data_IF_217372939648
#
_entry.id   IF_217372939648
#
_cell.length_a   1.000
_cell.length_b   1.000
_cell.length_c   1.000
_cell.angle_alpha   90.00
_cell.angle_beta   90.00
_cell.angle_gamma   90.00
#
_symmetry.space_group_name_H-M   'P 1'
#
loop_
_entity.id
_entity.type
_entity.pdbx_description
1 polymer ?
#
# COMPACT_ATOMS: atom_id res chain seq x y z
N UNK A 1 6.55 24.89 -14.71
CA UNK A 1 7.53 25.45 -13.65
C UNK A 1 7.48 26.63 -13.15
N UNK A 2 8.62 27.53 -13.94
CA UNK A 2 8.64 28.77 -14.08
C UNK A 2 7.78 29.75 -13.09
N UNK A 3 6.42 29.36 -14.07
CA UNK A 3 5.24 29.97 -13.24
C UNK A 3 4.88 29.62 -11.88
N UNK A 4 5.01 28.54 -11.76
CA UNK A 4 4.42 27.79 -9.79
C UNK A 4 5.76 28.43 -9.35
N UNK A 5 6.69 28.58 -9.62
CA UNK A 5 7.41 29.19 -8.53
C UNK A 5 8.07 30.21 -8.40
N UNK A 6 7.35 31.30 -9.10
CA UNK A 6 7.05 32.47 -8.98
C UNK A 6 5.63 32.63 -8.00
N UNK A 7 4.84 31.60 -8.18
CA UNK A 7 3.60 31.87 -7.56
C UNK A 7 3.55 31.48 -6.23
N UNK A 8 4.50 30.52 -5.39
CA UNK A 8 4.94 30.24 -4.00
C UNK A 8 6.07 30.82 -3.84
N UNK A 9 6.80 31.86 -4.37
CA UNK A 9 7.81 32.89 -3.88
C UNK A 9 6.84 33.80 -3.64
N UNK A 10 5.53 34.41 -4.26
CA UNK A 10 4.65 35.31 -4.17
C UNK A 10 3.94 35.26 -2.86
N UNK A 11 3.18 34.07 -2.74
CA UNK A 11 2.64 33.33 -1.79
C UNK A 11 3.20 32.93 -0.16
N UNK A 12 4.55 32.64 -0.86
CA UNK A 12 5.02 32.38 0.80
C UNK A 12 4.61 32.54 2.11
N UNK A 13 3.92 33.91 2.33
CA UNK A 13 3.90 34.40 3.74
C UNK A 13 2.01 34.12 3.86
N UNK A 14 1.51 33.80 2.87
CA UNK A 14 -0.10 34.07 2.85
C UNK A 14 -0.63 32.05 3.71
N UNK A 15 -1.21 32.24 4.15
CA UNK A 15 -1.68 30.94 4.96
C UNK A 15 -3.22 30.92 5.32
N UNK A 16 -3.85 30.08 4.43
CA UNK A 16 -3.23 29.13 3.90
C UNK A 16 -3.35 29.41 2.65
N UNK A 17 -2.52 28.63 1.93
CA UNK A 17 -1.54 28.86 0.57
C UNK A 17 -2.81 29.14 -0.71
N UNK A 18 -3.09 29.87 -1.72
CA UNK A 18 -4.39 30.05 -2.22
C UNK A 18 -4.44 28.28 -3.17
N UNK A 19 -5.61 27.86 -3.05
CA UNK A 19 -5.95 27.03 -3.92
C UNK A 19 -5.67 26.78 -5.36
N UNK A 20 -5.68 27.45 -6.02
CA UNK A 20 -4.86 27.50 -7.14
C UNK A 20 -3.09 27.06 -7.10
N UNK A 21 -2.50 27.73 -6.32
CA UNK A 21 -1.44 26.88 -6.49
C UNK A 21 -1.05 25.61 -5.85
N UNK A 22 -2.16 25.41 -4.90
CA UNK A 22 -2.20 23.38 -4.72
C UNK A 22 -2.33 22.55 -5.72
N UNK A 23 -3.56 23.23 -6.76
CA UNK A 23 -4.09 22.36 -7.87
C UNK A 23 -2.87 22.51 -9.14
N UNK A 24 -2.30 23.65 -8.90
CA UNK A 24 -1.18 23.27 -9.92
C UNK A 24 -0.08 22.67 -9.60
N UNK A 25 0.00 22.80 -8.42
CA UNK A 25 1.61 21.49 -7.75
C UNK A 25 0.88 20.14 -8.27
N UNK A 26 -0.50 19.65 -7.88
CA UNK A 26 -0.52 18.62 -8.32
C UNK A 26 -0.73 17.89 -9.56
N UNK A 27 -0.95 18.96 -10.53
CA UNK A 27 -0.92 19.07 -11.71
C UNK A 27 0.25 18.57 -12.60
N UNK A 28 1.26 19.46 -11.44
CA UNK A 28 2.87 19.63 -12.45
C UNK A 28 3.06 18.51 -11.58
N UNK A 29 2.90 17.61 -10.77
CA UNK A 29 3.58 17.02 -10.40
C UNK A 29 3.23 15.15 -11.08
N UNK A 30 2.43 15.55 -11.83
CA UNK A 30 1.63 14.58 -12.94
C UNK A 30 2.37 14.37 -14.01
N UNK A 31 2.27 16.12 -14.63
CA UNK A 31 3.36 16.29 -15.55
C UNK A 31 4.57 16.11 -15.93
N UNK A 32 5.18 16.27 -15.17
CA UNK A 32 6.41 16.12 -14.57
C UNK A 32 6.58 14.65 -14.35
N UNK A 33 6.08 13.87 -14.27
CA UNK A 33 6.29 12.60 -13.64
C UNK A 33 7.35 11.56 -14.49
N UNK A 34 7.49 11.79 -15.87
CA UNK A 34 8.12 11.45 -16.94
C UNK A 34 9.75 12.15 -17.00
N UNK A 35 9.91 13.07 -15.77
CA UNK A 35 10.89 14.29 -16.07
C UNK A 35 11.56 14.15 -14.61
N UNK A 36 12.39 12.93 -14.02
CA UNK A 36 12.94 12.78 -12.66
C UNK A 36 13.85 14.44 -12.10
N UNK A 37 14.92 14.48 -12.59
CA UNK A 37 15.33 16.12 -12.22
C UNK A 37 14.18 17.14 -12.18
N UNK A 38 13.30 17.32 -13.06
CA UNK A 38 12.26 17.95 -13.27
C UNK A 38 11.65 18.04 -12.18
N UNK A 39 10.80 17.06 -11.62
CA UNK A 39 10.03 16.26 -10.58
C UNK A 39 10.73 16.58 -9.04
N UNK A 40 11.95 16.14 -9.34
CA UNK A 40 12.76 16.02 -8.05
C UNK A 40 13.16 17.78 -7.50
N UNK A 41 13.19 18.54 -8.53
CA UNK A 41 13.37 20.04 -8.39
C UNK A 41 12.32 20.46 -7.52
N UNK A 42 11.25 19.83 -8.34
CA UNK A 42 9.70 20.50 -8.04
C UNK A 42 9.30 20.33 -6.18
N UNK A 43 9.44 18.84 -6.19
CA UNK A 43 9.15 18.59 -4.70
C UNK A 43 10.04 18.80 -3.93
N UNK A 44 11.27 19.27 -4.35
CA UNK A 44 12.18 20.00 -2.96
C UNK A 44 11.50 21.26 -2.75
N UNK A 45 11.02 22.17 -3.87
CA UNK A 45 10.85 23.44 -3.38
C UNK A 45 9.12 23.54 -2.81
N UNK A 46 8.35 22.45 -2.77
CA UNK A 46 7.30 22.38 -2.28
C UNK A 46 7.49 21.88 -0.79
N UNK A 47 8.34 20.67 -0.51
CA UNK A 47 8.95 20.76 0.60
C UNK A 47 9.44 21.39 1.53
N UNK A 48 10.76 21.94 1.31
CA UNK A 48 10.90 23.07 1.36
C UNK A 48 10.56 24.20 1.99
N UNK A 49 9.30 24.60 1.60
CA UNK A 49 8.62 25.76 2.24
C UNK A 49 7.59 25.06 3.50
N UNK A 50 7.39 26.36 3.84
CA UNK A 50 6.33 26.44 5.20
C UNK A 50 5.13 25.84 5.43
N UNK A 51 4.18 25.82 3.35
CA UNK A 51 3.19 24.80 3.40
C UNK A 51 2.98 23.76 2.94
N UNK A 52 4.43 22.69 3.17
CA UNK A 52 4.34 21.58 2.75
C UNK A 52 3.12 20.59 3.31
N UNK A 53 2.71 21.12 4.56
CA UNK A 53 1.17 20.32 4.96
C UNK A 53 0.30 20.42 4.14
N UNK A 54 0.37 21.68 3.42
CA UNK A 54 -1.06 21.99 2.18
C UNK A 54 -0.91 21.21 0.98
N UNK A 55 0.31 20.79 1.04
CA UNK A 55 0.98 20.02 -0.32
C UNK A 55 0.79 18.37 -0.28
N UNK A 56 0.71 18.19 0.87
CA UNK A 56 0.58 16.75 1.32
C UNK A 56 -0.71 16.17 1.64
N UNK A 57 -1.83 16.72 1.10
CA UNK A 57 -3.04 16.87 0.69
C UNK A 57 -3.63 16.50 -0.41
N UNK A 58 -2.79 16.59 -1.33
CA UNK A 58 -3.19 16.22 -3.04
C UNK A 58 -1.99 14.64 -2.83
N UNK A 59 -2.98 13.83 -3.17
CA UNK A 59 -2.39 12.88 -3.64
C UNK A 59 -1.22 12.35 -4.72
N UNK A 60 -1.42 13.25 -5.72
CA UNK A 60 -0.52 13.50 -6.70
C UNK A 60 0.87 14.25 -6.32
N UNK A 61 0.78 15.09 -5.62
CA UNK A 61 2.53 15.38 -4.75
C UNK A 61 2.80 14.56 -4.17
N UNK A 62 2.08 13.95 -3.10
CA UNK A 62 2.50 12.74 -2.26
C UNK A 62 3.01 11.58 -2.96
N UNK A 63 2.60 11.44 -4.09
CA UNK A 63 2.60 10.25 -4.86
C UNK A 63 4.24 10.48 -5.53
N UNK A 64 4.25 11.70 -6.01
CA UNK A 64 5.49 12.42 -6.43
C UNK A 64 6.68 12.91 -5.51
N UNK A 65 5.99 12.41 -4.48
CA UNK A 65 7.42 12.86 -3.52
C UNK A 65 7.93 11.27 -2.69
N UNK A 66 7.26 10.57 -2.61
CA UNK A 66 6.95 9.11 -2.32
C UNK A 66 8.34 8.44 -3.76
N UNK A 67 7.84 8.54 -4.83
CA UNK A 67 8.86 8.12 -5.87
C UNK A 67 10.25 8.70 -5.67
N UNK A 68 10.30 10.18 -5.95
CA UNK A 68 11.47 10.96 -5.42
C UNK A 68 12.30 10.51 -4.40
N UNK A 69 11.60 10.38 -2.98
CA UNK A 69 12.70 9.21 -2.06
C UNK A 69 12.98 8.00 -2.52
N UNK A 70 11.96 7.13 -2.85
CA UNK A 70 12.68 6.08 -3.73
C UNK A 70 13.88 5.92 -4.51
N UNK A 71 13.54 6.60 -5.82
CA UNK A 71 14.79 7.01 -6.70
C UNK A 71 16.20 7.43 -5.76
N UNK A 72 15.86 7.62 -4.45
CA UNK A 72 17.32 8.43 -3.79
C UNK A 72 17.26 7.37 -2.71
N UNK A 73 16.68 6.34 -2.52
CA UNK A 73 17.23 4.94 -1.59
C UNK A 73 16.91 5.48 -0.07
N UNK A 74 16.21 6.37 -0.49
CA UNK A 74 15.44 6.97 0.98
C UNK A 74 14.12 6.66 1.38
N UNK A 75 14.02 5.11 1.34
CA UNK A 75 12.46 4.33 1.57
C UNK A 75 12.04 4.98 3.46
N UNK A 76 12.84 5.09 4.55
CA UNK A 76 12.55 5.50 5.60
C UNK A 76 11.67 7.03 5.57
N UNK A 77 12.32 7.85 5.18
CA UNK A 77 11.82 9.14 4.53
C UNK A 77 10.59 8.82 3.41
N UNK A 78 10.69 8.30 2.69
CA UNK A 78 8.78 7.85 2.06
C UNK A 78 7.92 7.58 2.93
N UNK A 79 7.73 6.37 3.99
CA UNK A 79 7.42 5.93 5.22
C UNK A 79 7.44 7.07 6.10
N UNK A 80 7.59 8.23 6.20
CA UNK A 80 7.78 8.89 7.55
C UNK A 80 6.61 10.48 6.81
N UNK A 81 7.03 10.41 5.46
CA UNK A 81 5.91 11.40 4.21
C UNK A 81 4.47 11.05 4.51
N UNK A 82 4.59 9.35 4.25
CA UNK A 82 3.09 8.91 4.32
C UNK A 82 2.14 8.89 5.31
N UNK A 83 2.95 8.50 6.47
CA UNK A 83 2.73 8.82 7.83
C UNK A 83 1.99 10.09 8.07
N UNK A 84 2.36 10.59 7.35
CA UNK A 84 2.13 12.44 7.40
C UNK A 84 0.82 12.83 6.96
N UNK A 85 0.75 12.30 5.70
CA UNK A 85 0.26 12.79 4.56
C UNK A 85 -1.42 12.92 5.17
N UNK A 86 -2.22 14.17 4.80
CA UNK A 86 -3.42 14.20 5.43
C UNK A 86 -4.29 13.98 3.44
N UNK A 87 -3.69 13.20 3.06
CA UNK A 87 -4.67 13.09 1.47
C UNK A 87 -5.69 11.62 1.78
N UNK A 88 -6.79 12.37 1.11
CA UNK A 88 -8.04 11.77 1.25
C UNK A 88 -7.96 9.64 0.38
N UNK A 89 -7.90 10.12 -0.23
CA UNK A 89 -7.24 8.52 -0.94
C UNK A 89 -6.66 7.39 -0.51
N UNK A 90 -7.30 7.32 0.88
CA UNK A 90 -6.50 6.30 1.67
C UNK A 90 -6.83 5.05 1.10
N UNK A 91 -6.89 4.42 0.41
CA UNK A 91 -6.11 2.97 -0.81
C UNK A 91 -5.49 3.27 -1.63
N UNK A 92 -4.85 4.43 -1.85
CA UNK A 92 -3.71 5.39 -2.84
C UNK A 92 -2.69 5.21 -1.95
N UNK A 93 -3.10 5.66 -0.77
CA UNK A 93 -1.52 5.32 0.12
C UNK A 93 -1.00 4.66 0.94
N UNK A 94 -1.78 3.31 1.11
CA UNK A 94 -1.88 1.99 1.17
C UNK A 94 -1.42 1.30 0.32
N UNK A 95 -1.71 1.57 -1.32
CA UNK A 95 -0.58 0.96 -1.97
C UNK A 95 0.30 2.09 -2.41
N UNK A 96 1.02 2.68 -2.02
CA UNK A 96 2.51 3.87 -2.04
C UNK A 96 3.15 3.06 -0.85
N UNK A 97 2.62 2.87 0.79
CA UNK A 97 3.13 2.13 1.68
C UNK A 97 3.44 0.64 0.85
N UNK A 98 2.94 -0.58 0.49
CA UNK A 98 3.47 -1.45 -0.02
C UNK A 98 4.82 -1.22 -1.54
N UNK A 99 4.40 0.02 -2.14
CA UNK A 99 5.31 0.22 -3.21
C UNK A 99 7.00 0.64 -2.48
N UNK A 100 7.33 1.36 -1.28
CA UNK A 100 7.95 2.02 -1.20
C UNK A 100 8.84 0.19 -0.49
N UNK A 101 8.13 -0.32 0.16
CA UNK A 101 8.74 -1.59 1.33
C UNK A 101 9.09 -2.57 -0.18
N UNK A 102 8.06 -2.95 -1.38
CA UNK A 102 8.91 -3.59 -2.46
C UNK A 102 10.01 -3.16 -2.86
N UNK A 103 10.19 -1.91 -3.29
CA UNK A 103 11.48 -1.40 -3.46
C UNK A 103 12.49 -1.92 -2.87
N UNK A 104 12.35 -1.56 -1.63
CA UNK A 104 13.26 -1.71 -0.29
C UNK A 104 13.59 -3.26 -0.92
N UNK A 105 12.69 -4.29 -0.65
CA UNK A 105 13.01 -5.56 -0.64
C UNK A 105 14.00 -6.02 -2.22
N UNK A 106 13.42 -5.19 -3.22
CA UNK A 106 13.52 -5.66 -4.68
C UNK A 106 15.77 -4.93 -4.27
N UNK A 107 15.74 -3.83 -3.97
CA UNK A 107 17.61 -3.78 -3.30
C UNK A 107 18.05 -4.27 -2.76
N UNK A 108 17.04 -5.03 -1.54
CA UNK A 108 18.29 -5.70 -1.06
C UNK A 108 18.06 -7.41 -1.63
N UNK A 109 17.90 -7.96 -2.78
CA UNK A 109 17.90 -8.71 -3.11
C UNK A 109 18.32 -8.52 -4.52
N UNK A 110 18.90 -7.25 -5.09
CA UNK A 110 19.43 -6.75 -6.57
C UNK A 110 18.35 -7.59 -7.95
N UNK A 111 17.34 -7.50 -7.90
CA UNK A 111 16.38 -8.11 -8.47
C UNK A 111 15.08 -6.79 -8.51
N UNK A 112 14.83 -7.00 -9.86
CA UNK A 112 14.14 -5.41 -10.56
C UNK A 112 12.25 -6.38 -9.89
N UNK A 113 11.65 -7.23 -9.74
CA UNK A 113 11.19 -7.75 -9.27
C UNK A 113 10.60 -8.12 -8.54
N UNK A 114 9.75 -8.72 -7.83
CA UNK A 114 8.97 -9.53 -6.36
C UNK A 114 7.69 -10.46 -7.62
N UNK A 115 8.01 -11.60 -7.22
CA UNK A 115 6.96 -12.76 -7.13
C UNK A 115 5.67 -12.52 -6.52
N UNK A 116 4.33 -13.07 -6.61
CA UNK A 116 3.21 -12.88 -6.02
C UNK A 116 3.08 -13.11 -4.42
N UNK A 117 4.08 -13.98 -4.26
CA UNK A 117 4.21 -14.80 -2.89
C UNK A 117 5.05 -13.72 -1.78
N UNK A 118 6.29 -13.39 -2.42
CA UNK A 118 7.26 -12.22 -2.27
C UNK A 118 6.95 -10.99 -1.71
N UNK A 119 5.45 -10.73 -2.75
CA UNK A 119 5.12 -8.99 -1.90
C UNK A 119 4.38 -9.29 -0.94
N UNK A 120 3.17 -10.89 -0.73
CA UNK A 120 2.69 -10.89 0.35
C UNK A 120 3.26 -11.09 1.17
N UNK A 121 4.18 -11.85 1.18
CA UNK A 121 5.56 -12.18 2.55
C UNK A 121 5.74 -10.49 3.14
N UNK A 122 5.90 -9.59 2.33
CA UNK A 122 6.47 -8.19 2.09
C UNK A 122 5.22 -7.44 3.26
N UNK A 123 4.16 -7.52 2.27
CA UNK A 123 2.90 -6.49 3.09
C UNK A 123 2.34 -7.45 4.56
N UNK A 124 2.98 -8.54 4.69
CA UNK A 124 2.62 -9.36 6.08
C UNK A 124 3.64 -8.99 6.98
N UNK A 125 5.28 -8.56 6.69
CA UNK A 125 5.90 -8.26 7.16
C UNK A 125 5.48 -6.90 7.73
N UNK A 126 5.69 -5.85 6.75
CA UNK A 126 5.28 -4.43 7.04
C UNK A 126 3.73 -3.78 6.69
N UNK A 127 3.35 -4.47 7.80
CA UNK A 127 1.76 -3.55 7.36
C UNK A 127 1.77 -2.05 7.74
N UNK A 128 0.52 -1.46 6.97
CA UNK A 128 0.27 0.02 7.01
C UNK A 128 0.18 0.60 8.32
N UNK A 129 0.61 1.62 8.63
CA UNK A 129 0.53 2.07 10.08
C UNK A 129 -0.67 2.79 9.97
N UNK A 130 -1.64 2.64 11.10
CA UNK A 130 -3.01 2.92 11.84
C UNK A 130 -3.17 4.43 11.26
N UNK A 131 -1.89 5.62 11.12
CA UNK A 131 -2.50 6.82 10.53
C UNK A 131 -3.13 6.71 8.69
N UNK A 132 -2.29 5.36 8.20
CA UNK A 132 -2.76 5.06 6.16
C UNK A 132 -4.15 4.18 6.36
N UNK A 133 -4.22 3.39 7.49
CA UNK A 133 -5.36 2.54 7.77
C UNK A 133 -5.73 2.38 9.08
N UNK A 134 -6.64 2.99 9.55
CA UNK A 134 -7.44 2.99 10.84
C UNK A 134 -8.04 1.64 11.42
N UNK A 135 -8.95 0.85 10.05
CA UNK A 135 -9.24 -0.37 10.40
C UNK A 135 -8.69 -1.45 10.58
N UNK A 136 -7.70 -1.18 10.28
CA UNK A 136 -6.32 -2.15 10.15
C UNK A 136 -6.44 -2.77 9.25
N UNK A 137 -5.24 -4.06 8.72
CA UNK A 137 -5.61 -4.68 7.67
C UNK A 137 -6.37 -5.83 7.93
N UNK A 138 -7.84 -6.30 6.88
CA UNK A 138 -8.56 -6.97 7.42
C UNK A 138 -8.33 -8.56 7.79
N UNK A 139 -8.07 -8.90 8.88
CA UNK A 139 -8.02 -10.48 9.36
C UNK A 139 -8.29 -11.61 7.82
N UNK A 140 -7.28 -12.10 7.51
CA UNK A 140 -7.61 -13.26 6.42
C UNK A 140 -7.39 -14.58 6.49
N UNK A 141 -7.58 -14.27 8.15
CA UNK A 141 -7.84 -15.72 8.66
C UNK A 141 -9.18 -16.17 9.22
N UNK A 142 -9.52 -17.79 9.13
CA UNK A 142 -10.77 -17.81 9.39
C UNK A 142 -11.04 -17.50 10.91
N UNK A 143 -11.90 -18.07 11.17
CA UNK A 143 -12.79 -17.37 12.54
C UNK A 143 -12.44 -18.57 13.28
N UNK A 144 -12.58 -18.95 14.75
CA UNK A 144 -12.24 -20.12 15.31
C UNK A 144 -13.21 -20.93 14.94
N UNK A 145 -14.88 -20.99 14.95
CA UNK A 145 -15.20 -21.68 14.75
C UNK A 145 -15.26 -22.07 13.24
N UNK A 146 -14.79 -21.52 12.50
CA UNK A 146 -14.50 -22.05 10.47
C UNK A 146 -13.33 -22.89 10.87
N UNK A 147 -12.67 -22.81 11.82
CA UNK A 147 -11.40 -23.53 11.77
C UNK A 147 -11.58 -24.69 12.82
N UNK A 148 -12.25 -24.91 13.78
CA UNK A 148 -12.41 -26.14 14.33
C UNK A 148 -14.00 -27.28 13.10
N UNK A 149 -14.62 -26.60 12.72
CA UNK A 149 -15.22 -27.01 11.78
C UNK A 149 -14.58 -27.68 10.72
N UNK A 150 -13.41 -26.99 10.03
CA UNK A 150 -12.66 -27.67 9.09
C UNK A 150 -11.80 -28.82 9.55
N UNK A 151 -10.97 -28.47 10.83
CA UNK A 151 -10.13 -29.66 11.62
C UNK A 151 -10.83 -30.82 11.85
N UNK A 152 -12.16 -30.73 12.71
CA UNK A 152 -13.53 -31.36 12.78
C UNK A 152 -13.55 -32.62 11.52
N UNK A 153 -14.62 -32.32 10.37
CA UNK A 153 -14.39 -32.77 8.92
C UNK A 153 -12.90 -33.41 8.70
N UNK A 154 -12.27 -32.79 8.61
CA UNK A 154 -10.44 -33.28 8.16
C UNK A 154 -10.45 -34.88 9.15
N UNK A 155 -10.72 -34.68 10.63
CA UNK A 155 -10.38 -35.90 11.41
C UNK A 155 -11.69 -36.94 11.38
N UNK A 156 -13.07 -36.55 11.19
CA UNK A 156 -13.89 -37.25 11.61
C UNK A 156 -14.68 -37.72 10.19
N UNK A 157 -14.19 -37.12 9.02
CA UNK A 157 -15.11 -37.76 7.61
C UNK A 157 -13.73 -38.10 6.59
N UNK A 158 -12.84 -37.31 6.06
CA UNK A 158 -11.49 -37.20 5.33
C UNK A 158 -10.76 -35.76 5.11
N UNK A 159 -9.35 -35.96 5.05
CA UNK A 159 -8.53 -34.94 4.28
C UNK A 159 -8.93 -34.90 3.07
N UNK A 160 -9.15 -35.34 1.61
CA UNK A 160 -9.90 -35.47 0.33
C UNK A 160 -11.17 -35.36 0.08
N UNK A 161 -11.57 -34.22 0.89
CA UNK A 161 -12.87 -33.49 0.25
C UNK A 161 -13.07 -33.75 -1.11
N UNK A 162 -14.44 -34.46 -1.63
CA UNK A 162 -15.05 -34.51 -3.23
C UNK A 162 -15.84 -33.39 -3.06
N UNK A 163 -16.05 -33.06 -4.67
CA UNK A 163 -16.63 -31.74 -5.04
C UNK A 163 -17.56 -31.44 -4.45
N UNK A 164 -18.78 -31.96 -3.91
CA UNK A 164 -19.93 -31.92 -3.29
C UNK A 164 -19.92 -31.39 -1.78
N UNK A 165 -18.96 -32.59 -1.62
CA UNK A 165 -18.75 -32.02 -0.12
C UNK A 165 -18.01 -30.75 0.46
N UNK A 166 -17.05 -30.41 -0.60
CA UNK A 166 -16.36 -28.57 -0.51
C UNK A 166 -17.32 -27.83 -0.63
N UNK A 167 -18.50 -27.79 -1.62
CA UNK A 167 -19.60 -26.85 -1.58
C UNK A 167 -20.22 -26.69 -0.67
N UNK A 168 -20.85 -28.37 0.13
CA UNK A 168 -21.26 -27.70 1.10
C UNK A 168 -20.72 -27.48 2.73
N UNK A 169 -19.47 -27.78 2.69
CA UNK A 169 -18.80 -27.09 3.40
C UNK A 169 -18.51 -25.58 3.26
N UNK A 170 -19.01 -25.48 2.70
CA UNK A 170 -18.86 -23.49 2.17
C UNK A 170 -19.62 -23.27 2.00
N UNK A 171 -21.06 -23.74 1.79
CA UNK A 171 -22.03 -22.82 2.35
C UNK A 171 -22.45 -22.68 3.60
N UNK A 172 -22.00 -23.73 4.51
CA UNK A 172 -22.12 -24.06 5.45
C UNK A 172 -21.42 -23.07 6.55
N UNK A 173 -20.09 -22.71 6.32
CA UNK A 173 -19.22 -21.79 6.93
C UNK A 173 -19.25 -20.40 6.49
N UNK A 174 -20.13 -19.80 5.12
CA UNK A 174 -19.93 -18.87 4.41
C UNK A 174 -18.88 -18.70 3.98
N UNK A 175 -18.36 -19.72 3.13
CA UNK A 175 -16.63 -19.44 2.40
C UNK A 175 -17.07 -19.91 1.07
N UNK A 176 -16.48 -19.47 0.52
CA UNK A 176 -15.81 -19.94 -1.39
C UNK A 176 -15.43 -21.30 -1.27
N UNK A 177 -15.71 -22.12 -2.19
CA UNK A 177 -15.37 -23.52 -2.35
C UNK A 177 -14.30 -23.56 -2.93
N UNK A 178 -13.43 -22.29 -3.49
CA UNK A 178 -11.77 -22.97 -3.80
C UNK A 178 -11.04 -22.06 -2.46
N UNK A 179 -11.57 -21.34 -1.09
CA UNK A 179 -11.35 -21.17 0.41
C UNK A 179 -11.11 -22.63 0.99
N UNK A 180 -12.47 -23.58 0.80
CA UNK A 180 -12.23 -25.08 1.57
C UNK A 180 -10.85 -25.82 0.76
N UNK A 181 -11.39 -25.70 -0.25
CA UNK A 181 -10.42 -26.56 -1.77
C UNK A 181 -8.65 -26.26 -1.36
N UNK A 182 -8.60 -24.96 -0.99
CA UNK A 182 -7.41 -24.50 -0.23
C UNK A 182 -6.79 -24.46 0.81
N UNK A 183 -7.75 -24.59 2.23
CA UNK A 183 -7.37 -25.31 3.17
C UNK A 183 -6.88 -26.45 3.53
N UNK A 184 -7.78 -27.57 2.86
CA UNK A 184 -7.38 -29.01 2.57
C UNK A 184 -6.52 -29.28 2.37
N UNK A 185 -5.84 -28.14 0.74
CA UNK A 185 -4.34 -28.25 0.17
C UNK A 185 -3.40 -27.75 1.49
N UNK A 186 -3.45 -27.11 2.23
CA UNK A 186 -2.53 -26.69 3.06
C UNK A 186 -2.39 -27.37 4.39
N UNK A 187 -3.57 -28.01 4.43
CA UNK A 187 -3.37 -29.08 5.77
C UNK A 187 -2.65 -30.21 5.32
N UNK A 188 -2.74 -31.04 4.33
CA UNK A 188 -2.55 -32.09 3.86
C UNK A 188 -0.98 -31.84 3.54
N UNK A 189 -0.25 -30.54 3.09
CA UNK A 189 0.60 -30.44 3.01
C UNK A 189 1.70 -30.37 4.66
N UNK A 190 0.79 -29.70 5.18
CA UNK A 190 1.42 -29.59 6.61
C UNK A 190 1.79 -31.02 7.39
N UNK A 191 0.80 -31.70 7.25
CA UNK A 191 0.67 -33.09 7.49
C UNK A 191 1.41 -34.35 7.20
N UNK A 192 2.16 -33.70 5.87
CA UNK A 192 3.35 -34.77 5.01
C UNK A 192 5.26 -33.91 5.06
N UNK A 193 5.13 -32.86 6.27
CA UNK A 193 6.22 -32.14 6.59
C UNK A 193 6.68 -32.84 7.91
#
# INVERSE_FOLDING_TARGET
>A
MKRFMAMLNRDKNKDPPPAKLLDLAGQLCQDLQSSFPSLEKLVGAMMGCKHKMYFLTNIHVVQACVFVHIQKGQHDTACRLLECSKAEQKEKLVQLWHEIHYRRVMEQHHTDFLTPLQKFRCRKRNPPPISLCPEGLKNRNYSDEVRQQLHRFAAEVTTNPNKKQREGLAQDMNLQPTQVYNWFANYRRRQKS
#
